data_IF_047178981636
#
_entry.id   IF_047178981636
#
_cell.length_a   1.000
_cell.length_b   1.000
_cell.length_c   1.000
_cell.angle_alpha   90.00
_cell.angle_beta   90.00
_cell.angle_gamma   90.00
#
_symmetry.space_group_name_H-M   'P 1'
#
loop_
_entity.id
_entity.type
_entity.pdbx_description
1 polymer ?
#
# COMPACT_ATOMS: atom_id res chain seq x y z
N UNK A 1 -25.06 21.38 -6.17
CA UNK A 1 -24.44 20.84 -5.84
C UNK A 1 -23.27 20.00 -6.45
N UNK A 2 -21.68 19.93 -5.95
CA UNK A 2 -20.60 19.63 -6.58
C UNK A 2 -20.75 18.31 -6.49
N UNK A 3 -21.13 17.62 -7.84
CA UNK A 3 -20.56 15.93 -7.66
C UNK A 3 -19.12 15.77 -7.85
N UNK A 4 -19.00 14.49 -7.14
CA UNK A 4 -18.03 13.81 -6.81
C UNK A 4 -17.68 12.60 -6.75
N UNK A 5 -16.42 11.85 -7.49
CA UNK A 5 -16.55 10.11 -7.61
C UNK A 5 -15.09 10.18 -7.06
N UNK A 6 -15.38 9.56 -5.90
CA UNK A 6 -13.83 8.71 -5.18
C UNK A 6 -13.70 7.53 -5.56
N UNK A 7 -12.07 7.01 -5.79
CA UNK A 7 -12.06 5.65 -5.75
C UNK A 7 -11.08 5.31 -4.42
N UNK A 8 -11.66 4.42 -3.87
CA UNK A 8 -11.06 4.06 -2.55
C UNK A 8 -10.40 2.62 -2.68
N UNK A 9 -9.10 2.29 -1.91
CA UNK A 9 -8.75 1.25 -2.28
C UNK A 9 -8.35 0.64 -0.53
N UNK A 10 -9.54 -0.18 -0.35
CA UNK A 10 -9.90 -0.51 1.81
C UNK A 10 -8.04 -1.10 1.99
N UNK A 11 -7.61 -0.78 3.17
CA UNK A 11 -6.61 -1.39 3.56
C UNK A 11 -7.03 -2.63 4.42
N UNK A 12 -7.36 -3.95 3.83
CA UNK A 12 -7.17 -5.35 3.97
C UNK A 12 -8.33 -5.28 5.22
N UNK A 13 -8.38 -5.94 5.91
CA UNK A 13 -9.30 -5.93 7.44
C UNK A 13 -9.92 -4.68 7.69
N UNK A 14 -9.34 -3.58 7.03
CA UNK A 14 -9.94 -2.66 8.28
C UNK A 14 -11.51 -2.31 7.34
N UNK A 15 -11.46 -2.72 6.48
CA UNK A 15 -12.53 -1.87 4.97
C UNK A 15 -13.92 -2.12 5.71
N UNK A 16 -14.04 -2.32 7.13
CA UNK A 16 -15.87 -2.13 7.37
C UNK A 16 -15.75 -0.86 8.18
N UNK A 17 -14.35 -0.67 8.70
CA UNK A 17 -14.99 0.71 9.76
C UNK A 17 -14.49 1.68 8.44
N UNK A 18 -13.48 1.74 7.99
CA UNK A 18 -13.51 2.47 6.49
C UNK A 18 -14.97 2.64 5.77
N UNK A 19 -15.61 1.99 5.32
CA UNK A 19 -16.91 2.04 5.06
C UNK A 19 -17.93 2.90 5.16
N UNK A 20 -18.21 2.16 6.91
CA UNK A 20 -18.43 3.14 7.83
C UNK A 20 -17.84 4.92 8.37
N UNK A 21 -16.91 5.38 7.98
CA UNK A 21 -16.13 6.38 8.27
C UNK A 21 -16.73 7.35 6.93
N UNK A 22 -16.32 6.98 5.75
CA UNK A 22 -16.83 7.61 4.11
C UNK A 22 -18.41 7.39 4.33
N UNK A 23 -19.08 6.73 4.55
CA UNK A 23 -20.68 6.48 4.81
C UNK A 23 -21.10 8.10 5.52
N UNK A 24 -20.64 8.40 7.02
CA UNK A 24 -20.61 9.85 7.63
C UNK A 24 -20.02 10.74 6.79
N UNK A 25 -18.75 10.68 6.28
CA UNK A 25 -18.22 11.95 5.34
C UNK A 25 -19.07 12.15 4.59
N UNK A 26 -19.34 11.28 3.74
CA UNK A 26 -20.55 11.30 2.78
C UNK A 26 -21.66 12.13 3.20
N UNK A 27 -22.33 11.79 4.17
CA UNK A 27 -23.55 12.46 4.60
C UNK A 27 -23.33 14.65 5.05
N UNK A 28 -21.96 14.42 5.55
CA UNK A 28 -21.54 15.18 6.11
C UNK A 28 -21.25 16.89 4.89
N UNK A 29 -20.35 15.82 4.15
CA UNK A 29 -19.84 16.99 2.86
C UNK A 29 -21.29 17.07 1.54
N UNK A 30 -22.52 16.56 2.21
CA UNK A 30 -23.32 16.73 1.23
C UNK A 30 -24.07 17.93 2.08
N UNK A 31 -24.53 17.96 3.29
CA UNK A 31 -24.76 19.38 4.20
C UNK A 31 -24.10 20.60 3.49
N UNK A 32 -22.95 20.50 3.05
CA UNK A 32 -22.13 21.54 2.36
C UNK A 32 -22.11 21.62 1.42
N UNK A 33 -23.16 20.83 0.31
CA UNK A 33 -23.22 21.09 -1.32
C UNK A 33 -22.32 20.34 -2.20
N UNK A 34 -21.74 19.26 -1.26
CA UNK A 34 -20.44 18.27 -2.44
C UNK A 34 -21.03 16.73 -2.11
N UNK A 35 -21.70 16.54 -3.27
CA UNK A 35 -22.21 15.08 -3.08
C UNK A 35 -21.43 13.59 -4.11
N UNK A 36 -20.79 13.77 -2.56
CA UNK A 36 -19.28 12.45 -3.19
C UNK A 36 -20.40 11.12 -3.03
N UNK A 37 -19.29 10.31 -4.04
CA UNK A 37 -20.06 8.95 -5.07
C UNK A 37 -18.39 8.43 -4.44
N UNK A 38 -18.95 7.37 -3.64
CA UNK A 38 -17.45 6.44 -3.46
C UNK A 38 -17.32 5.14 -4.02
N UNK A 39 -16.38 4.54 -4.80
CA UNK A 39 -16.40 3.26 -5.28
C UNK A 39 -15.61 2.45 -4.86
N UNK A 40 -15.36 1.70 -4.22
CA UNK A 40 -14.80 0.93 -3.23
C UNK A 40 -14.20 -0.19 -4.32
N UNK A 41 -12.41 -0.53 -3.79
CA UNK A 41 -11.74 -1.83 -4.00
C UNK A 41 -10.65 -2.25 -3.14
N UNK A 42 -10.33 -3.33 -3.94
CA UNK A 42 -9.77 -4.29 -2.61
C UNK A 42 -10.26 -5.33 -2.10
N UNK A 43 -9.87 -6.10 -0.86
CA UNK A 43 -10.62 -7.25 -0.10
C UNK A 43 -11.78 -6.90 -0.40
N UNK A 44 -12.74 -7.75 -0.61
CA UNK A 44 -13.96 -8.37 -0.82
C UNK A 44 -14.80 -7.58 -2.32
N UNK A 45 -13.95 -6.88 -3.43
CA UNK A 45 -14.22 -6.78 -4.17
C UNK A 45 -13.96 -7.67 -5.12
N UNK A 46 -14.32 -8.00 -6.42
CA UNK A 46 -14.60 -8.45 -7.78
C UNK A 46 -12.82 -8.40 -8.44
N UNK A 47 -12.51 -6.76 -8.31
CA UNK A 47 -11.55 -6.11 -9.04
C UNK A 47 -10.16 -5.14 -8.41
N UNK A 48 -9.37 -5.69 -8.98
CA UNK A 48 -8.33 -4.28 -8.37
C UNK A 48 -8.47 -3.01 -9.01
N UNK A 49 -8.50 -2.01 -8.55
CA UNK A 49 -8.51 -0.33 -9.12
C UNK A 49 -7.49 -0.39 -10.18
N UNK A 50 -6.49 -0.80 -10.71
CA UNK A 50 -5.38 -0.86 -11.39
C UNK A 50 -5.83 -1.52 -12.53
N UNK A 51 -6.79 -2.68 -12.62
CA UNK A 51 -7.23 -3.83 -13.18
C UNK A 51 -8.54 -2.89 -14.32
N UNK A 52 -9.13 -2.23 -13.46
CA UNK A 52 -10.65 -1.48 -13.51
C UNK A 52 -9.77 -0.25 -14.28
N UNK A 53 -8.60 0.64 -13.74
CA UNK A 53 -8.40 1.71 -14.89
C UNK A 53 -7.35 1.60 -16.10
N UNK A 54 -6.91 0.07 -16.05
CA UNK A 54 -6.50 -0.12 -17.28
C UNK A 54 -7.14 -0.30 -18.61
N UNK A 55 -8.51 -0.80 -18.29
CA UNK A 55 -9.96 -0.58 -19.36
C UNK A 55 -9.76 0.61 -20.12
N UNK A 56 -10.63 0.24 -21.59
CA UNK A 56 -10.21 1.95 -22.29
C UNK A 56 -11.91 2.61 -21.88
N UNK A 57 -12.90 1.49 -21.02
CA UNK A 57 -14.16 2.10 -21.09
C UNK A 57 -14.43 2.94 -19.42
N UNK A 58 -13.00 2.35 -19.08
CA UNK A 58 -12.79 3.18 -17.26
C UNK A 58 -13.23 4.69 -17.83
N UNK A 59 -14.06 4.56 -16.37
CA UNK A 59 -14.85 6.03 -15.66
C UNK A 59 -13.72 6.30 -15.11
N UNK A 60 -13.11 7.73 -15.38
CA UNK A 60 -11.96 8.39 -14.41
C UNK A 60 -12.85 9.01 -13.03
N UNK A 61 -12.10 8.54 -12.05
CA UNK A 61 -12.45 8.93 -10.90
C UNK A 61 -12.01 10.71 -10.97
N UNK A 62 -12.75 11.57 -9.75
CA UNK A 62 -12.62 12.60 -9.13
C UNK A 62 -11.12 12.47 -8.15
N UNK A 63 -10.89 11.67 -7.30
CA UNK A 63 -10.18 11.96 -6.33
C UNK A 63 -10.07 10.25 -6.32
N UNK A 64 -8.67 9.72 -6.14
CA UNK A 64 -8.49 8.30 -5.71
C UNK A 64 -7.28 8.50 -3.96
N UNK A 65 -7.68 7.55 -3.42
CA UNK A 65 -6.88 6.98 -2.49
C UNK A 65 -6.47 5.61 -2.50
N UNK A 66 -5.12 4.75 -2.97
CA UNK A 66 -4.72 3.90 -2.90
C UNK A 66 -3.78 3.52 -2.56
N UNK A 67 -3.55 2.45 -2.55
CA UNK A 67 -2.11 1.46 -1.89
C UNK A 67 -1.99 0.43 -3.03
N UNK A 68 -3.09 0.55 -4.10
CA UNK A 68 -2.74 -0.18 -5.23
C UNK A 68 -1.74 0.91 -6.23
N UNK A 69 -0.22 0.14 -6.23
CA UNK A 69 0.57 0.92 -6.39
C UNK A 69 0.42 1.22 -8.24
N UNK A 70 0.26 -0.28 -8.82
CA UNK A 70 -0.38 0.12 -10.15
C UNK A 70 -0.87 1.11 -10.69
N UNK A 71 -1.54 1.69 -9.98
CA UNK A 71 -2.68 2.72 -10.64
C UNK A 71 -1.57 4.25 -11.03
N UNK A 72 -0.19 3.97 -9.67
CA UNK A 72 0.71 5.27 -9.98
C UNK A 72 2.01 5.15 -10.54
N UNK A 73 2.24 3.45 -10.90
CA UNK A 73 3.34 3.34 -11.10
C UNK A 73 3.58 2.68 -13.00
N UNK A 74 2.28 2.32 -13.24
CA UNK A 74 2.11 1.67 -14.45
C UNK A 74 1.63 3.08 -15.32
N UNK A 75 2.83 3.28 -16.51
CA UNK A 75 2.60 4.38 -17.19
C UNK A 75 1.43 4.51 -18.13
N UNK A 76 0.36 2.89 -18.19
CA UNK A 76 -0.63 3.22 -19.15
C UNK A 76 -1.63 3.93 -18.24
N UNK A 77 -1.48 3.57 -17.17
CA UNK A 77 -2.59 4.16 -16.15
C UNK A 77 -2.70 5.40 -16.00
N UNK A 78 -1.21 5.47 -15.56
CA UNK A 78 -1.20 6.88 -14.59
C UNK A 78 -1.06 8.09 -15.87
N UNK A 79 -0.21 7.81 -16.81
CA UNK A 79 -0.62 8.94 -17.92
C UNK A 79 -2.24 9.38 -18.16
N UNK A 80 -3.38 8.66 -17.93
CA UNK A 80 -4.39 8.60 -18.17
C UNK A 80 -5.03 9.82 -16.85
N UNK A 81 -4.11 10.27 -15.79
CA UNK A 81 -4.38 10.89 -14.70
C UNK A 81 -3.47 11.80 -14.56
N UNK A 82 -2.16 11.77 -14.54
CA UNK A 82 -1.19 12.86 -14.35
C UNK A 82 -1.57 14.12 -14.94
N UNK A 83 -2.06 14.33 -16.37
CA UNK A 83 -2.21 15.71 -16.76
C UNK A 83 -2.90 16.43 -15.94
N UNK A 84 -4.01 15.61 -15.39
CA UNK A 84 -5.30 16.74 -15.04
C UNK A 84 -4.98 16.93 -12.87
N UNK A 85 -4.29 16.03 -12.65
CA UNK A 85 -3.87 16.45 -11.27
C UNK A 85 -3.53 17.31 -10.58
N UNK A 86 -3.84 17.68 -9.84
CA UNK A 86 -3.88 19.03 -8.74
C UNK A 86 -2.14 18.81 -7.83
N UNK A 87 -1.45 19.35 -7.31
CA UNK A 87 -0.47 19.35 -6.26
C UNK A 87 -1.04 18.99 -4.98
N UNK A 88 -1.26 18.02 -5.22
CA UNK A 88 -2.54 17.55 -3.79
C UNK A 88 -1.16 17.56 -2.81
N UNK A 89 -0.04 17.09 -2.88
CA UNK A 89 1.16 17.20 -1.87
C UNK A 89 1.35 18.12 -1.20
N UNK A 90 1.01 19.24 -1.80
CA UNK A 90 1.17 20.65 -0.99
C UNK A 90 -0.07 21.29 0.07
N UNK A 91 -1.03 20.61 -0.27
CA UNK A 91 -2.26 21.22 0.31
C UNK A 91 -2.19 21.16 1.74
N UNK A 92 -1.56 19.95 2.18
CA UNK A 92 -1.51 19.65 4.11
C UNK A 92 -0.11 19.39 4.31
N UNK A 93 0.03 19.74 5.56
CA UNK A 93 1.64 19.70 6.45
C UNK A 93 1.98 18.77 6.75
N UNK A 94 2.96 17.49 5.68
CA UNK A 94 3.32 16.49 6.06
C UNK A 94 4.23 15.97 7.20
N UNK A 95 4.48 15.34 8.25
CA UNK A 95 5.66 14.65 9.48
C UNK A 95 6.62 14.39 7.98
N UNK A 96 7.52 14.98 8.58
CA UNK A 96 8.77 15.02 7.63
C UNK A 96 9.71 13.60 8.49
N UNK A 97 10.46 13.08 7.81
CA UNK A 97 11.32 11.99 8.36
C UNK A 97 11.64 10.99 7.44
N UNK A 98 11.96 9.73 7.75
CA UNK A 98 12.75 9.52 6.60
C UNK A 98 11.83 8.22 6.08
N UNK A 99 10.52 8.11 6.30
CA UNK A 99 9.40 7.43 6.26
C UNK A 99 8.91 8.07 4.77
N UNK A 100 8.28 9.30 5.33
CA UNK A 100 8.61 10.34 4.08
C UNK A 100 8.87 10.52 2.73
N UNK A 101 10.19 10.57 3.48
CA UNK A 101 11.84 10.57 1.83
C UNK A 101 11.10 9.65 1.29
N UNK A 102 11.17 8.21 2.12
CA UNK A 102 10.81 6.80 1.20
C UNK A 102 10.06 6.90 -0.20
N UNK A 103 8.72 7.64 0.32
CA UNK A 103 7.63 7.17 -0.62
C UNK A 103 7.17 8.58 -1.57
N UNK A 104 7.83 9.52 -1.32
CA UNK A 104 7.66 11.17 -1.69
C UNK A 104 7.83 11.19 -2.94
N UNK A 105 6.70 11.00 -4.15
CA UNK A 105 6.84 11.21 -5.34
C UNK A 105 6.20 12.45 -5.76
N UNK A 106 6.92 13.48 -5.69
CA UNK A 106 6.85 14.72 -6.62
C UNK A 106 5.71 15.38 -5.86
N UNK A 107 4.88 16.19 -6.52
CA UNK A 107 3.73 17.69 -5.67
C UNK A 107 1.95 16.87 -6.20
N UNK A 108 2.05 15.86 -7.14
CA UNK A 108 0.62 15.45 -6.99
C UNK A 108 0.42 14.82 -6.48
N UNK A 109 1.15 13.57 -6.19
CA UNK A 109 0.30 12.60 -5.12
C UNK A 109 1.03 13.00 -3.84
N UNK A 110 0.05 12.94 -3.31
CA UNK A 110 0.25 13.32 -1.74
C UNK A 110 0.30 12.06 -0.88
N UNK A 111 1.15 11.70 -0.25
CA UNK A 111 1.64 10.42 0.83
C UNK A 111 0.72 10.42 1.75
N UNK A 112 -0.37 9.97 2.05
CA UNK A 112 -1.32 9.45 3.32
C UNK A 112 -1.18 8.47 3.90
N UNK A 113 -0.75 7.38 3.83
CA UNK A 113 -0.44 6.36 4.53
C UNK A 113 0.78 5.41 4.23
N UNK A 114 1.58 4.94 4.98
CA UNK A 114 2.44 3.18 4.58
C UNK A 114 2.04 1.99 5.58
N UNK A 115 1.22 1.44 4.64
CA UNK A 115 1.32 0.01 5.35
C UNK A 115 2.84 -0.88 5.54
N UNK A 116 3.75 -1.06 6.63
CA UNK A 116 5.06 -1.92 6.65
C UNK A 116 4.67 -2.77 7.03
N UNK A 117 5.58 -3.83 6.47
CA UNK A 117 5.70 -5.24 6.13
C UNK A 117 6.54 -5.66 7.22
N UNK A 118 6.44 -6.61 8.11
CA UNK A 118 7.21 -7.27 8.93
C UNK A 118 7.27 -8.63 9.07
N UNK A 119 8.33 -8.91 9.85
CA UNK A 119 8.39 -10.26 9.86
C UNK A 119 7.51 -10.74 11.00
N UNK A 120 6.60 -11.86 10.63
CA UNK A 120 5.65 -12.80 11.80
C UNK A 120 6.41 -14.18 11.67
N UNK A 121 7.06 -14.28 12.64
CA UNK A 121 7.62 -15.75 13.33
C UNK A 121 7.32 -16.62 14.23
N UNK A 122 7.48 -17.62 14.39
CA UNK A 122 7.51 -18.49 15.63
C UNK A 122 9.16 -19.00 16.08
N UNK A 123 9.32 -18.96 15.03
CA UNK A 123 11.54 -19.10 15.40
C UNK A 123 11.87 -17.84 14.92
N UNK A 124 12.50 -17.16 16.10
CA UNK A 124 13.45 -15.35 16.04
C UNK A 124 14.54 -15.55 15.01
N UNK A 125 15.53 -17.11 15.26
CA UNK A 125 16.63 -17.16 14.78
C UNK A 125 16.31 -17.82 12.89
N UNK A 126 15.09 -18.20 12.64
CA UNK A 126 15.31 -17.75 11.24
C UNK A 126 15.66 -16.54 10.23
N UNK A 127 15.01 -15.73 11.48
CA UNK A 127 15.21 -13.70 10.68
C UNK A 127 16.04 -13.12 11.53
N UNK A 128 16.60 -13.38 12.77
CA UNK A 128 17.31 -12.18 13.69
C UNK A 128 18.38 -11.64 12.72
N UNK A 129 18.02 -10.59 12.61
CA UNK A 129 19.48 -9.87 11.31
C UNK A 129 19.69 -9.85 10.08
N UNK A 130 18.89 -10.97 9.48
CA UNK A 130 18.85 -11.75 8.11
C UNK A 130 17.95 -10.59 7.34
N UNK A 131 18.25 -9.94 6.19
CA UNK A 131 18.33 -9.55 5.20
C UNK A 131 16.96 -10.27 4.22
N UNK A 132 15.73 -9.84 3.55
CA UNK A 132 14.82 -10.56 3.00
C UNK A 132 15.18 -11.20 1.73
N UNK A 133 16.53 -10.58 0.80
CA UNK A 133 16.90 -11.61 -0.01
C UNK A 133 18.01 -13.32 0.47
N UNK A 134 18.58 -12.96 1.91
CA UNK A 134 18.92 -14.47 2.83
C UNK A 134 17.65 -15.16 3.50
N UNK A 135 16.51 -15.21 3.34
CA UNK A 135 15.19 -16.12 3.97
C UNK A 135 15.06 -17.08 2.73
N UNK A 136 15.24 -17.90 3.13
CA UNK A 136 15.03 -19.35 2.12
C UNK A 136 13.41 -19.94 3.01
N UNK A 137 12.75 -19.65 2.53
CA UNK A 137 11.09 -20.35 2.83
C UNK A 137 10.99 -19.39 3.19
N UNK A 138 10.88 -17.96 3.08
CA UNK A 138 9.82 -17.15 3.49
C UNK A 138 8.56 -17.02 2.88
N UNK A 139 7.73 -16.80 3.80
CA UNK A 139 5.94 -16.94 3.52
C UNK A 139 5.52 -15.34 3.41
N UNK A 140 5.04 -14.85 1.57
CA UNK A 140 4.94 -13.71 1.61
C UNK A 140 3.54 -14.29 0.88
N UNK A 141 2.67 -13.18 0.83
CA UNK A 141 1.36 -13.02 0.18
C UNK A 141 1.13 -11.58 -1.07
N UNK A 142 -0.08 -12.10 -1.59
CA UNK A 142 -0.51 -10.68 -1.80
C UNK A 142 -0.12 -10.70 -3.73
N UNK A 143 -0.17 -11.71 -4.44
CA UNK A 143 0.25 -12.16 -5.60
C UNK A 143 -0.14 -11.12 -6.72
N UNK A 144 -1.68 -10.88 -5.98
CA UNK A 144 -2.35 -9.57 -7.51
C UNK A 144 -2.66 -8.68 -6.81
N UNK A 145 -1.74 -8.17 -5.95
CA UNK A 145 -1.58 -6.75 -5.13
C UNK A 145 -0.39 -6.22 -4.42
N UNK A 146 -0.33 -5.24 -4.18
CA UNK A 146 0.92 -4.45 -3.97
C UNK A 146 1.95 -5.45 -2.88
N UNK A 147 1.25 -5.79 -2.13
CA UNK A 147 1.89 -6.68 -1.01
C UNK A 147 3.36 -7.59 -1.87
N UNK A 148 2.95 -8.21 -2.56
CA UNK A 148 3.88 -9.37 -3.28
C UNK A 148 4.50 -8.61 -4.44
N UNK A 149 3.93 -7.93 -5.46
CA UNK A 149 4.72 -6.96 -6.11
C UNK A 149 5.69 -6.16 -5.87
N UNK A 150 5.38 -5.11 -4.69
CA UNK A 150 6.69 -4.31 -4.01
C UNK A 150 7.53 -5.25 -3.32
N UNK A 151 7.54 -6.13 -2.78
CA UNK A 151 8.54 -7.07 -2.18
C UNK A 151 9.07 -7.39 -3.48
N UNK A 152 8.80 -7.86 -4.60
CA UNK A 152 9.60 -8.70 -5.57
C UNK A 152 10.81 -7.42 -6.42
N UNK A 153 9.63 -6.19 -6.34
CA UNK A 153 10.72 -5.20 -6.67
C UNK A 153 11.62 -4.27 -5.78
N UNK A 154 11.52 -4.43 -4.55
CA UNK A 154 11.96 -3.78 -3.73
C UNK A 154 13.44 -4.92 -3.76
N UNK A 155 13.46 -6.07 -3.36
CA UNK A 155 14.55 -6.93 -3.28
C UNK A 155 15.25 -6.92 -4.89
N UNK A 156 14.20 -7.20 -6.14
CA UNK A 156 15.65 -7.01 -7.33
C UNK A 156 15.94 -5.23 -7.21
N UNK A 157 15.40 -4.50 -6.95
CA UNK A 157 15.92 -3.12 -6.93
C UNK A 157 16.79 -3.21 -5.66
N UNK A 158 17.20 -3.60 -4.90
CA UNK A 158 18.60 -3.48 -4.19
C UNK A 158 19.50 -4.41 -4.09
N UNK A 159 19.19 -5.28 -5.04
CA UNK A 159 19.81 -7.40 -4.90
C UNK A 159 19.55 -7.41 -6.07
N UNK A 160 19.41 -6.79 -6.84
CA UNK A 160 19.23 -7.57 -8.40
C UNK A 160 18.15 -8.65 -8.65
N UNK A 161 18.22 -8.84 -9.90
CA UNK A 161 17.63 -9.76 -10.87
C UNK A 161 17.32 -11.14 -9.95
N UNK A 162 18.83 -11.76 -9.85
CA UNK A 162 18.57 -13.27 -9.70
C UNK A 162 18.30 -13.53 -8.04
N UNK A 163 18.32 -12.24 -6.75
CA UNK A 163 17.75 -11.98 -6.13
C UNK A 163 15.98 -12.39 -6.08
N UNK A 164 16.13 -11.85 -6.48
CA UNK A 164 14.17 -11.40 -6.75
C UNK A 164 13.51 -12.89 -7.89
N UNK A 165 14.43 -13.61 -8.43
CA UNK A 165 14.04 -14.93 -8.75
C UNK A 165 14.36 -15.99 -7.92
N UNK A 166 15.37 -16.01 -6.82
CA UNK A 166 15.63 -17.19 -5.66
C UNK A 166 14.44 -16.85 -4.61
N UNK A 167 13.90 -15.30 -4.42
CA UNK A 167 13.05 -15.29 -3.37
C UNK A 167 11.60 -15.93 -4.17
N UNK A 168 11.22 -15.65 -4.84
CA UNK A 168 10.03 -16.31 -5.76
C UNK A 168 10.21 -17.84 -6.06
N UNK A 169 11.72 -18.67 -5.87
CA UNK A 169 11.75 -19.68 -6.57
C UNK A 169 11.48 -21.07 -4.87
N UNK A 170 12.06 -20.02 -3.99
CA UNK A 170 12.29 -20.92 -2.28
C UNK A 170 11.11 -19.99 -1.37
N UNK A 171 10.22 -19.09 -2.10
CA UNK A 171 9.32 -18.76 -1.37
C UNK A 171 8.17 -19.22 -1.17
N UNK A 172 7.37 -18.96 0.00
CA UNK A 172 5.70 -20.25 0.16
C UNK A 172 4.61 -18.93 -0.37
N UNK A 173 4.80 -18.66 -1.11
CA UNK A 173 3.97 -17.36 -2.14
C UNK A 173 2.05 -17.96 -1.75
N UNK A 174 1.64 -16.93 -1.35
CA UNK A 174 -0.20 -17.21 -1.02
C UNK A 174 -0.74 -15.65 -1.92
N UNK A 175 -2.16 -16.09 -2.31
CA UNK A 175 -3.00 -14.91 -3.04
C UNK A 175 -3.31 -14.00 -2.30
N UNK A 176 -2.86 -13.96 -0.93
CA UNK A 176 -3.62 -12.66 -0.12
C UNK A 176 -2.04 -13.10 1.31
N UNK A 177 -1.80 -11.71 1.71
CA UNK A 177 -1.28 -11.58 3.05
C UNK A 177 -1.88 -12.33 4.10
N UNK A 178 -2.73 -12.55 4.62
CA UNK A 178 -3.57 -13.40 5.72
C UNK A 178 -2.88 -15.06 5.38
N UNK A 179 -2.77 -15.39 4.08
CA UNK A 179 -2.44 -16.60 3.64
C UNK A 179 -1.60 -17.27 4.06
N UNK A 180 -0.02 -16.10 3.84
CA UNK A 180 1.23 -16.02 4.53
C UNK A 180 1.16 -16.04 6.07
N UNK A 181 0.10 -15.35 6.71
CA UNK A 181 0.30 -15.58 7.89
C UNK A 181 -0.35 -16.80 8.97
N UNK A 182 -1.22 -17.02 7.85
CA UNK A 182 -1.59 -18.16 8.21
C UNK A 182 -0.71 -20.13 8.70
N UNK A 183 0.01 -19.27 7.15
CA UNK A 183 1.06 -20.96 6.87
C UNK A 183 2.26 -20.98 8.18
N UNK A 184 2.44 -19.70 8.86
CA UNK A 184 3.00 -19.28 10.22
C UNK A 184 2.92 -20.33 11.57
N UNK A 185 1.58 -19.88 11.54
CA UNK A 185 0.28 -20.20 12.48
C UNK A 185 -0.10 -21.51 12.12
N UNK A 186 0.11 -22.12 11.17
CA UNK A 186 0.05 -23.82 10.93
C UNK A 186 1.40 -24.29 11.00
N UNK A 187 2.50 -23.96 11.16
CA UNK A 187 3.78 -24.17 11.33
C UNK A 187 4.11 -24.92 9.77
N UNK A 188 4.03 -24.29 8.77
CA UNK A 188 3.77 -24.88 7.36
C UNK A 188 5.07 -23.98 6.91
N UNK A 189 5.62 -22.59 6.85
CA UNK A 189 6.87 -21.89 7.23
C UNK A 189 6.99 -21.48 8.56
N UNK A 190 7.94 -20.76 8.72
CA UNK A 190 9.11 -20.47 10.11
C UNK A 190 8.96 -19.26 10.17
N UNK A 191 8.50 -18.37 8.96
CA UNK A 191 8.50 -16.64 8.82
C UNK A 191 8.00 -16.45 8.01
N UNK A 192 6.80 -15.45 8.08
CA UNK A 192 6.23 -14.90 7.17
C UNK A 192 6.63 -12.95 6.71
N UNK A 193 6.34 -12.47 5.85
CA UNK A 193 6.67 -11.14 5.58
C UNK A 193 5.20 -10.80 5.06
N UNK A 194 4.45 -9.89 6.25
CA UNK A 194 3.29 -9.75 6.37
C UNK A 194 2.99 -8.49 6.97
N UNK A 195 1.68 -7.42 6.40
CA UNK A 195 1.07 -5.89 6.93
C UNK A 195 1.37 -6.43 8.58
N UNK A 196 1.65 -5.07 8.83
CA UNK A 196 1.77 -5.10 10.77
C UNK A 196 0.82 -5.42 11.32
N UNK A 197 -0.47 -5.07 10.65
CA UNK A 197 -1.70 -4.99 11.22
C UNK A 197 -2.20 -6.40 11.31
N UNK A 198 -1.44 -7.31 11.03
CA UNK A 198 -1.48 -8.93 11.03
C UNK A 198 -0.43 -9.56 12.16
N UNK A 199 0.73 -8.64 11.76
CA UNK A 199 2.06 -9.26 13.28
C UNK A 199 1.68 -8.38 14.48
N UNK A 200 0.82 -7.25 14.75
CA UNK A 200 0.14 -7.02 15.74
C UNK A 200 -0.40 -8.33 16.62
N UNK A 201 -1.00 -9.61 15.68
CA UNK A 201 -1.32 -10.70 16.35
C UNK A 201 -0.04 -11.36 17.08
N UNK A 202 1.03 -10.93 16.96
CA UNK A 202 1.71 -12.16 17.56
C UNK A 202 1.67 -11.76 19.27
N UNK A 203 2.18 -12.79 19.65
CA UNK A 203 1.44 -12.89 21.42
C UNK A 203 2.74 -12.47 22.46
N UNK A 204 3.76 -12.57 21.86
CA UNK A 204 5.55 -12.25 21.99
C UNK A 204 5.52 -13.83 22.96
N UNK A 205 5.42 -15.20 23.11
CA UNK A 205 5.75 -15.99 23.91
C UNK A 205 5.80 -16.76 22.47
N UNK A 206 5.19 -17.19 21.81
CA UNK A 206 4.87 -18.49 20.74
C UNK A 206 5.39 -18.09 19.47
N UNK A 207 5.19 -16.71 19.20
CA UNK A 207 5.26 -15.85 18.14
C UNK A 207 5.50 -14.76 18.22
N UNK A 208 6.31 -13.84 17.12
CA UNK A 208 7.22 -12.95 17.76
C UNK A 208 6.89 -11.58 16.20
N UNK A 209 6.81 -10.63 16.28
CA UNK A 209 7.22 -9.71 15.56
C UNK A 209 8.73 -9.01 15.24
N UNK A 210 9.04 -9.23 13.88
CA UNK A 210 10.87 -8.57 13.78
C UNK A 210 10.56 -8.01 12.51
N UNK A 211 11.79 -7.04 12.73
CA UNK A 211 11.73 -5.80 11.67
C UNK A 211 12.79 -6.55 10.43
N UNK A 212 12.74 -6.51 9.46
CA UNK A 212 13.87 -6.93 8.15
C UNK A 212 15.01 -6.09 8.75
N UNK A 213 16.45 -7.02 8.61
CA UNK A 213 17.40 -5.91 8.76
C UNK A 213 17.19 -4.59 8.00
N UNK A 214 17.00 -4.70 7.13
CA UNK A 214 16.85 -3.38 5.62
C UNK A 214 15.73 -2.40 6.40
N UNK A 215 14.99 -2.92 7.59
CA UNK A 215 13.81 -1.74 7.92
C UNK A 215 12.38 -2.56 7.41
N UNK A 216 11.58 -2.04 7.85
CA UNK A 216 10.22 -2.51 7.22
C UNK A 216 10.03 -2.01 5.70
N UNK A 217 9.43 -3.01 4.82
CA UNK A 217 9.13 -2.85 3.54
C UNK A 217 8.21 -1.96 3.47
N UNK A 218 8.18 -0.63 3.07
CA UNK A 218 6.82 0.12 2.82
C UNK A 218 5.96 -0.05 1.83
N UNK A 219 4.42 -0.31 1.84
CA UNK A 219 3.75 -0.42 0.81
C UNK A 219 2.95 1.42 1.19
N UNK A 220 3.39 2.57 0.47
CA UNK A 220 2.60 3.88 0.52
C UNK A 220 1.07 3.77 -0.19
N UNK A 221 0.52 4.21 0.69
CA UNK A 221 -1.01 4.63 -0.09
C UNK A 221 -1.12 6.11 -0.53
N UNK A 222 -1.32 6.58 -1.20
CA UNK A 222 -1.43 8.04 -2.46
C UNK A 222 -3.09 8.69 -2.38
N UNK A 223 -2.87 9.84 -1.61
CA UNK A 223 -4.57 10.52 -2.38
C UNK A 223 -4.12 11.36 -3.58
N UNK A 224 -4.74 11.85 -4.12
CA UNK A 224 -4.32 12.87 -5.52
C UNK A 224 -6.40 12.95 -6.04
N UNK A 225 -6.04 13.98 -6.57
CA UNK A 225 -7.09 14.68 -7.05
C UNK A 225 -7.13 15.38 -8.24
N UNK A 226 -8.28 15.07 -9.40
CA UNK A 226 -8.13 15.70 -10.64
C UNK A 226 -8.75 17.23 -10.75
N UNK A 227 -9.07 18.18 -11.71
CA UNK A 227 -9.29 18.84 -11.94
C UNK A 227 -10.21 19.09 -12.40
N UNK A 228 -10.71 18.20 -12.78
CA UNK A 228 -12.31 17.69 -13.18
C UNK A 228 -13.37 18.33 -12.18
N UNK A 229 -13.44 18.36 -11.23
CA UNK A 229 -13.65 19.20 -10.08
C UNK A 229 -13.37 20.75 -9.17
N UNK A 230 -13.50 21.18 -8.98
CA UNK A 230 -13.23 22.91 -8.25
C UNK A 230 -11.83 22.27 -6.93
N UNK A 231 -10.84 22.60 -7.27
CA UNK A 231 -10.06 22.61 -6.41
C UNK A 231 -10.24 22.75 -4.74
N UNK A 232 -11.02 23.97 -4.48
CA UNK A 232 -11.49 24.14 -3.12
C UNK A 232 -12.43 23.16 -2.78
N UNK A 233 -13.48 21.93 -3.59
CA UNK A 233 -14.18 21.04 -3.10
C UNK A 233 -13.30 19.58 -2.85
N UNK A 234 -11.96 19.64 -3.61
CA UNK A 234 -10.97 18.38 -3.99
C UNK A 234 -10.21 18.63 -2.31
N UNK A 235 -10.12 19.81 -2.13
CA UNK A 235 -9.46 20.35 -0.46
C UNK A 235 -10.14 20.13 0.62
N UNK A 236 -11.44 20.61 0.29
CA UNK A 236 -11.87 19.92 1.43
C UNK A 236 -12.66 18.57 1.53
N UNK A 237 -12.67 17.70 0.76
CA UNK A 237 -12.58 16.17 0.62
C UNK A 237 -11.43 15.79 1.48
N UNK A 238 -10.08 15.99 0.54
CA UNK A 238 -8.57 15.68 1.80
C UNK A 238 -8.99 16.40 2.79
N UNK A 239 -9.03 17.34 3.03
CA UNK A 239 -9.37 18.02 4.54
C UNK A 239 -9.97 16.78 5.88
N UNK A 240 -11.21 16.65 5.07
CA UNK A 240 -11.81 15.14 6.00
C UNK A 240 -11.57 13.85 5.76
N UNK A 241 -10.92 13.38 4.65
CA UNK A 241 -10.06 12.22 4.93
C UNK A 241 -9.08 12.30 5.57
N UNK A 242 -8.22 12.84 5.44
CA UNK A 242 -7.00 13.27 6.08
C UNK A 242 -7.27 13.46 7.78
N UNK A 243 -8.18 13.56 8.28
CA UNK A 243 -8.46 14.23 9.27
C UNK A 243 -7.97 12.76 10.64
N UNK A 244 -7.92 13.61 11.79
CA UNK A 244 -7.50 13.33 13.16
C UNK A 244 -7.84 11.77 13.63
N UNK A 245 -9.26 11.84 13.83
CA UNK A 245 -9.84 10.51 13.60
C UNK A 245 -9.72 9.16 12.86
N UNK A 246 -9.56 9.50 11.20
CA UNK A 246 -9.35 8.21 10.46
C UNK A 246 -7.96 7.94 10.45
N UNK A 247 -7.08 9.14 10.93
CA UNK A 247 -5.66 8.79 10.97
C UNK A 247 -4.83 8.21 12.33
N UNK A 248 -5.88 8.31 13.08
CA UNK A 248 -5.33 8.02 14.88
C UNK A 248 -5.98 6.17 14.87
N UNK A 249 -7.50 6.10 14.33
CA UNK A 249 -7.98 4.59 13.76
C UNK A 249 -6.62 3.91 13.53
N UNK A 250 -6.03 4.31 11.86
CA UNK A 250 -5.16 3.72 11.31
C UNK A 250 -3.70 2.96 12.13
N UNK A 251 -3.43 3.78 12.88
CA UNK A 251 -2.25 3.68 13.68
C UNK A 251 -3.00 3.08 14.90
N UNK A 252 -4.13 3.18 15.50
CA UNK A 252 -3.98 2.38 16.57
C UNK A 252 -4.74 0.83 16.18
N UNK A 253 -5.13 0.72 15.02
CA UNK A 253 -5.83 -0.53 14.61
C UNK A 253 -5.01 -1.55 13.77
N UNK A 254 -3.83 -0.66 12.81
CA UNK A 254 -3.26 -1.16 11.70
C UNK A 254 -1.84 -1.04 12.24
N UNK A 255 -1.11 -0.22 13.11
CA UNK A 255 0.18 0.04 12.86
C UNK A 255 0.99 0.57 11.69
N UNK A 256 0.07 1.68 11.24
CA UNK A 256 0.52 1.98 10.12
C UNK A 256 1.27 3.42 10.00
N UNK A 257 1.96 3.71 9.66
CA UNK A 257 2.62 5.17 9.10
C UNK A 257 2.24 5.91 8.57
N UNK A 258 1.33 6.87 9.31
CA UNK A 258 0.68 8.35 8.76
C UNK A 258 1.73 9.44 8.47
N UNK A 259 1.18 10.12 7.40
CA UNK A 259 1.99 11.65 6.35
C UNK A 259 1.14 12.66 6.73
N UNK A 260 -0.16 12.63 7.52
CA UNK A 260 -0.64 13.89 7.82
C UNK A 260 -0.24 14.04 8.95
N UNK A 261 0.24 15.73 9.44
CA UNK A 261 0.93 16.20 10.59
C UNK A 261 -0.34 16.18 11.26
N UNK A 262 -1.77 15.75 11.19
CA UNK A 262 -3.01 15.93 12.12
C UNK A 262 -2.71 14.83 13.19
N UNK A 263 -2.21 13.89 13.05
CA UNK A 263 -2.20 12.75 13.72
C UNK A 263 -1.21 12.78 14.85
N UNK A 264 -2.14 12.33 16.18
CA UNK A 264 -1.01 12.38 17.48
C UNK A 264 -0.01 11.00 17.59
N UNK A 265 -1.31 10.01 17.20
CA UNK A 265 -0.55 8.22 17.16
C UNK A 265 0.90 8.46 16.01
N UNK A 266 1.86 7.51 16.99
CA UNK A 266 2.98 6.87 15.82
C UNK A 266 2.87 5.72 15.65
N UNK A 267 3.36 4.88 14.43
CA UNK A 267 3.37 3.52 14.63
C UNK A 267 4.44 3.19 15.36
N UNK A 268 4.59 2.29 15.69
CA UNK A 268 6.00 1.00 16.05
C UNK A 268 6.66 0.95 15.51
N UNK A 269 6.30 1.09 13.99
CA UNK A 269 7.14 0.39 12.40
C UNK A 269 7.90 1.94 12.58
N UNK A 270 8.14 2.98 12.95
CA UNK A 270 8.55 4.45 13.09
C UNK A 270 9.92 3.82 12.93
N UNK A 271 10.66 4.25 12.54
CA UNK A 271 12.67 4.21 12.50
C UNK A 271 13.42 4.88 11.59
N UNK A 272 14.47 4.59 11.70
CA UNK A 272 15.74 5.34 10.68
C UNK A 272 15.73 4.63 9.50
N UNK A 273 15.20 3.78 9.30
CA UNK A 273 15.43 2.98 8.21
C UNK A 273 14.11 1.95 7.39
N UNK A 274 14.17 2.18 6.26
CA UNK A 274 12.88 1.73 5.30
C UNK A 274 13.45 1.11 4.36
N UNK A 275 12.65 -0.28 3.85
CA UNK A 275 12.67 -0.89 2.55
C UNK A 275 11.64 -0.39 1.48
N UNK A 276 12.04 0.45 0.50
CA UNK A 276 11.06 0.06 -0.40
C UNK A 276 12.02 0.61 -2.25
N UNK A 277 11.50 -0.20 -3.59
CA UNK A 277 12.24 -0.02 -4.62
C UNK A 277 12.88 1.38 -4.66
N UNK A 278 13.81 1.30 -4.83
CA UNK A 278 14.95 2.89 -5.40
C UNK A 278 14.52 3.94 -6.34
N UNK A 279 13.83 4.79 -6.49
CA UNK A 279 13.41 5.54 -7.55
C UNK A 279 14.19 5.36 -9.14
N UNK A 280 15.05 4.69 -9.20
CA UNK A 280 16.13 4.76 -10.16
C UNK A 280 16.07 3.43 -11.09
N UNK A 281 15.08 2.59 -10.02
CA UNK A 281 14.88 1.24 -10.41
C UNK A 281 13.93 1.40 -11.32
N UNK A 282 12.89 2.11 -11.44
CA UNK A 282 11.35 2.35 -12.24
C UNK A 282 12.05 2.79 -13.42
N UNK A 283 13.14 3.45 -13.41
CA UNK A 283 13.75 4.25 -14.89
C UNK A 283 14.33 3.32 -15.44
N UNK A 284 14.91 1.89 -15.24
CA UNK A 284 15.82 0.95 -15.67
C UNK A 284 15.02 -0.27 -15.84
N UNK A 285 14.18 -0.96 -15.50
CA UNK A 285 12.82 -1.85 -15.61
C UNK A 285 11.62 -1.74 -16.08
N UNK A 286 11.55 -1.92 -17.07
CA UNK A 286 10.38 -1.36 -17.57
C UNK A 286 8.98 -2.39 -16.58
N UNK A 287 7.70 -2.03 -16.94
CA UNK A 287 6.65 -2.77 -16.41
C UNK A 287 6.66 -4.39 -16.81
N UNK A 288 6.50 -4.21 -18.50
CA UNK A 288 6.70 -5.36 -19.02
C UNK A 288 7.68 -6.62 -18.97
N UNK A 289 9.19 -6.37 -18.48
CA UNK A 289 9.98 -6.83 -18.16
C UNK A 289 9.74 -7.49 -16.46
N UNK A 290 9.48 -6.50 -15.57
CA UNK A 290 8.97 -6.70 -14.72
C UNK A 290 8.02 -7.90 -14.40
N UNK A 291 6.71 -7.80 -15.37
CA UNK A 291 5.40 -8.75 -15.60
C UNK A 291 5.91 -9.99 -15.89
N UNK A 292 6.87 -10.09 -17.17
CA UNK A 292 7.33 -11.36 -17.62
C UNK A 292 7.97 -11.96 -16.55
N UNK A 293 8.98 -11.75 -15.48
CA UNK A 293 9.39 -12.33 -14.84
C UNK A 293 8.56 -12.47 -13.56
N UNK A 294 7.88 -11.96 -13.07
CA UNK A 294 6.48 -12.33 -12.17
C UNK A 294 5.48 -12.95 -12.70
N UNK A 295 5.36 -13.12 -13.71
CA UNK A 295 4.26 -14.15 -14.53
C UNK A 295 4.59 -15.59 -14.74
N UNK A 296 5.96 -15.05 -15.22
CA UNK A 296 6.56 -16.63 -15.20
C UNK A 296 6.54 -17.37 -14.14
N UNK A 297 7.03 -16.75 -13.02
CA UNK A 297 7.30 -17.30 -11.44
C UNK A 297 5.82 -17.71 -10.99
N UNK A 298 4.85 -17.00 -10.81
CA UNK A 298 4.03 -16.95 -10.69
C UNK A 298 2.64 -16.87 -11.64
N UNK A 299 2.35 -18.49 -12.00
CA UNK A 299 1.32 -18.31 -12.90
C UNK A 299 0.17 -17.62 -13.15
N UNK A 300 -0.39 -17.30 -11.27
CA UNK A 300 -1.97 -17.23 -11.48
C UNK A 300 -2.20 -15.98 -11.52
N UNK A 301 -0.55 -15.25 -11.13
CA UNK A 301 -0.75 -13.81 -11.44
C UNK A 301 -1.38 -12.69 -12.50
N UNK A 302 -1.95 -12.09 -12.06
CA UNK A 302 -3.12 -11.43 -13.24
C UNK A 302 -2.16 -10.24 -13.33
N UNK A 303 -1.89 -9.92 -14.99
CA UNK A 303 -0.75 -9.15 -15.32
C UNK A 303 -1.90 -7.91 -16.24
N UNK A 304 -1.95 -7.08 -15.70
CA UNK A 304 -2.44 -5.29 -16.31
C UNK A 304 -2.11 -5.32 -17.92
#
# INVERSE_FOLDING_TARGET
MTPALLYWNHVCILHNQEKNFLEGLTARLREEGIALEVRYFGLGYPEHMSEYLARPDAVLPDLIVSADLEVFEDSRIFKKLERDLYPAATWLPLRQGPALDSVRRGTRLLPFLSIPLVYYTKDTSHCAGKRLSELKGLAFGGINNSAGKTLVKAVWSRYGRGAALSLLESGAVSDMPIGAFQQVRLGQSPTALVPSLYALRADGERSFLRRPAEGPLLIPSYFCARNSIPEGAARRIAAEILCPELCDFYVENGDLILYPSCTTGHSRQEGARYFTPAPEWYETVSAEEFYALYGAMLPTAHIP
#
